data_IF_699599792384
#
_entry.id   IF_699599792384
#
_cell.length_a   1.000
_cell.length_b   1.000
_cell.length_c   1.000
_cell.angle_alpha   90.00
_cell.angle_beta   90.00
_cell.angle_gamma   90.00
#
_symmetry.space_group_name_H-M   'P 1'
#
loop_
_entity.id
_entity.type
_entity.pdbx_description
1 polymer ?
#
# COMPACT_ATOMS: atom_id res chain seq x y z
N UNK A 1 25.14 -28.42 71.15
CA UNK A 1 25.68 -27.30 70.45
C UNK A 1 25.92 -28.09 69.73
N UNK A 2 25.10 -27.47 68.53
CA UNK A 2 25.34 -28.23 67.05
C UNK A 2 25.24 -27.25 65.86
N UNK A 3 26.17 -27.11 64.56
CA UNK A 3 26.06 -25.76 63.90
C UNK A 3 25.13 -25.71 62.77
N UNK A 4 24.99 -24.32 62.70
CA UNK A 4 24.03 -23.87 61.74
C UNK A 4 24.00 -24.01 60.29
N UNK A 5 23.22 -24.55 59.66
CA UNK A 5 23.37 -24.92 58.33
C UNK A 5 23.49 -23.76 57.62
N UNK A 6 24.69 -23.29 56.44
CA UNK A 6 25.01 -22.42 55.17
C UNK A 6 24.21 -22.82 53.96
N UNK A 7 23.25 -21.92 53.96
CA UNK A 7 22.27 -22.51 52.38
C UNK A 7 23.35 -21.57 51.12
N UNK A 8 24.29 -22.78 50.40
CA UNK A 8 24.75 -22.21 48.93
C UNK A 8 23.73 -21.76 47.94
N UNK A 9 23.62 -20.43 47.99
CA UNK A 9 23.30 -19.76 46.63
C UNK A 9 24.12 -19.93 45.18
N UNK A 10 23.75 -20.71 44.65
CA UNK A 10 24.82 -20.72 43.53
C UNK A 10 24.61 -19.30 42.77
N UNK A 11 25.70 -18.67 42.36
CA UNK A 11 26.18 -17.62 41.80
C UNK A 11 25.89 -17.44 40.53
N UNK A 12 26.13 -18.24 39.55
CA UNK A 12 26.11 -18.35 38.16
C UNK A 12 24.33 -18.50 37.64
N UNK A 13 22.97 -18.70 38.54
CA UNK A 13 21.85 -18.34 38.15
C UNK A 13 21.77 -17.14 38.18
N UNK A 14 21.94 -15.97 38.63
CA UNK A 14 21.57 -14.80 38.71
C UNK A 14 22.48 -14.29 37.73
N UNK A 15 24.13 -14.37 37.57
CA UNK A 15 24.48 -13.96 36.49
C UNK A 15 23.86 -14.50 35.36
N UNK A 16 23.79 -15.43 34.79
CA UNK A 16 22.93 -15.87 33.53
C UNK A 16 21.68 -15.15 33.24
N UNK A 17 21.06 -15.18 34.26
CA UNK A 17 19.53 -14.11 34.64
C UNK A 17 19.65 -12.48 34.13
N UNK A 18 20.49 -12.08 34.44
CA UNK A 18 20.74 -10.72 34.63
C UNK A 18 21.25 -10.18 33.50
N UNK A 19 22.26 -11.31 32.52
CA UNK A 19 22.41 -11.05 30.95
C UNK A 19 21.62 -11.37 30.07
N UNK A 20 20.80 -12.20 30.36
CA UNK A 20 19.25 -12.46 29.80
C UNK A 20 18.16 -11.46 29.93
N UNK A 21 17.83 -10.66 30.84
CA UNK A 21 17.11 -9.62 30.94
C UNK A 21 18.13 -8.48 30.85
N UNK A 22 19.60 -8.23 29.96
CA UNK A 22 20.28 -6.92 29.69
C UNK A 22 20.03 -7.04 28.06
N UNK A 23 19.53 -8.58 28.11
CA UNK A 23 20.14 -8.56 26.30
C UNK A 23 18.63 -8.40 25.57
N UNK A 24 17.85 -8.85 26.73
CA UNK A 24 15.76 -8.29 26.41
C UNK A 24 16.01 -6.90 26.30
N UNK A 25 15.95 -6.22 27.37
CA UNK A 25 16.21 -4.63 27.62
C UNK A 25 16.89 -4.31 26.50
N UNK A 26 18.18 -4.78 25.69
CA UNK A 26 18.76 -3.97 24.51
C UNK A 26 17.96 -4.22 23.22
N UNK A 27 17.54 -5.26 23.19
CA UNK A 27 16.39 -6.00 21.89
C UNK A 27 15.27 -4.60 22.13
N UNK A 28 14.63 -4.80 23.28
CA UNK A 28 13.68 -3.84 23.57
C UNK A 28 14.18 -2.63 23.09
N UNK A 29 14.94 -1.85 23.65
CA UNK A 29 15.80 -0.25 23.31
C UNK A 29 15.92 -0.37 21.83
N UNK A 30 16.25 -1.91 21.21
CA UNK A 30 16.42 -1.32 19.75
C UNK A 30 15.04 -1.41 18.72
N UNK A 31 14.30 -1.93 19.55
CA UNK A 31 12.90 -2.25 18.49
C UNK A 31 11.96 -1.20 18.89
N UNK A 32 11.99 -0.72 20.02
CA UNK A 32 11.03 0.25 20.91
C UNK A 32 11.54 1.57 21.11
N UNK A 33 12.80 1.64 21.87
CA UNK A 33 13.06 3.11 22.19
C UNK A 33 14.37 4.07 21.69
N UNK A 34 15.30 2.99 20.56
CA UNK A 34 16.17 3.61 19.95
C UNK A 34 15.82 3.87 18.15
N UNK A 35 15.62 5.35 17.77
CA UNK A 35 14.98 5.73 16.86
C UNK A 35 15.78 5.66 15.76
N UNK A 36 15.65 4.76 14.77
CA UNK A 36 16.59 4.46 13.02
C UNK A 36 15.97 5.91 12.50
N UNK A 37 17.32 6.70 12.80
CA UNK A 37 17.40 8.48 12.29
C UNK A 37 16.36 9.18 11.89
N UNK A 38 16.12 9.61 13.28
CA UNK A 38 15.27 10.57 13.66
C UNK A 38 15.77 11.81 12.82
N UNK A 39 14.87 12.60 11.97
CA UNK A 39 15.54 13.67 11.53
C UNK A 39 15.00 14.49 12.38
N UNK A 40 16.77 15.76 12.66
CA UNK A 40 16.95 16.81 13.90
C UNK A 40 15.59 17.72 14.58
N UNK A 41 14.32 16.80 13.92
CA UNK A 41 13.09 17.91 14.74
C UNK A 41 12.21 16.48 15.32
N UNK A 42 12.46 15.11 14.99
CA UNK A 42 11.64 14.13 16.22
C UNK A 42 10.60 13.13 15.18
N UNK A 43 10.62 13.73 13.78
CA UNK A 43 10.08 13.26 12.83
C UNK A 43 10.62 11.66 12.72
N UNK A 44 9.29 10.62 12.02
CA UNK A 44 10.11 9.79 11.28
C UNK A 44 11.05 9.83 10.33
N UNK A 45 12.01 9.34 10.06
CA UNK A 45 13.08 9.26 9.09
C UNK A 45 11.91 9.25 7.45
N UNK A 46 12.43 10.31 7.02
CA UNK A 46 11.79 10.22 5.73
C UNK A 46 11.44 8.94 4.76
N UNK A 47 12.91 8.17 5.15
CA UNK A 47 13.06 7.02 4.35
C UNK A 47 12.35 5.38 5.33
N UNK A 48 11.63 5.72 5.78
CA UNK A 48 10.84 5.17 6.98
C UNK A 48 9.20 5.51 6.36
N UNK A 49 9.19 6.95 6.34
CA UNK A 49 7.85 7.19 5.67
C UNK A 49 7.29 6.57 4.46
N UNK A 50 8.79 6.71 3.29
CA UNK A 50 8.52 6.15 2.37
C UNK A 50 8.33 4.29 2.22
N UNK A 51 9.14 3.68 3.01
CA UNK A 51 8.96 2.54 3.15
C UNK A 51 7.46 1.54 3.76
N UNK A 52 6.69 2.73 4.32
CA UNK A 52 5.40 2.57 4.85
C UNK A 52 4.68 2.68 3.68
N UNK A 53 4.67 4.18 3.04
CA UNK A 53 3.89 4.28 1.84
C UNK A 53 4.34 3.14 1.13
N UNK A 54 5.23 2.52 0.55
CA UNK A 54 5.58 1.38 -0.25
C UNK A 54 4.54 0.34 0.12
N UNK A 55 4.90 -0.08 1.47
CA UNK A 55 3.91 -0.98 1.97
C UNK A 55 2.23 -1.23 2.00
N UNK A 56 1.79 -0.06 2.05
CA UNK A 56 0.61 0.58 1.84
C UNK A 56 0.05 0.46 0.70
N UNK A 57 0.47 0.83 -0.35
CA UNK A 57 0.31 0.95 -1.99
C UNK A 57 0.05 -1.26 -2.64
N UNK A 58 1.19 -1.88 -2.11
CA UNK A 58 1.34 -2.77 -2.24
C UNK A 58 0.24 -3.79 -1.57
N UNK A 59 -0.30 -3.29 -0.27
CA UNK A 59 -1.40 -4.08 0.53
C UNK A 59 -2.82 -3.35 -0.16
N UNK A 60 -2.60 -2.61 -0.44
CA UNK A 60 -3.78 -1.54 -0.51
C UNK A 60 -3.65 -0.68 -2.26
N UNK A 61 -3.22 -1.42 -3.04
CA UNK A 61 -3.42 -0.51 -4.38
C UNK A 61 -4.07 -1.04 -5.26
N UNK A 62 -4.52 -2.34 -5.51
CA UNK A 62 -6.03 -3.07 -5.79
C UNK A 62 -7.60 -2.57 -5.34
N UNK A 63 -7.60 -1.93 -4.42
CA UNK A 63 -9.06 -1.44 -3.78
C UNK A 63 -9.07 -0.05 -3.62
N UNK A 64 -7.95 0.37 -3.63
CA UNK A 64 -7.32 2.47 -3.24
C UNK A 64 -6.84 2.77 -4.73
N UNK A 65 -7.30 4.12 -4.78
CA UNK A 65 -6.25 4.80 -5.45
C UNK A 65 -6.50 6.04 -4.89
N UNK A 66 -5.48 7.24 -5.08
CA UNK A 66 -5.13 7.90 -4.14
C UNK A 66 -3.93 8.95 -4.58
N UNK A 67 -3.39 10.27 -4.52
CA UNK A 67 -2.51 10.89 -4.49
C UNK A 67 -1.08 10.46 -3.90
N UNK A 68 0.14 10.74 -4.36
CA UNK A 68 1.05 10.52 -3.47
C UNK A 68 1.27 11.30 -2.08
N UNK A 69 0.20 11.97 -1.51
CA UNK A 69 0.24 13.31 -0.56
C UNK A 69 -0.87 12.21 0.55
N UNK A 70 -1.59 11.87 -0.33
CA UNK A 70 -2.78 10.64 0.65
C UNK A 70 -1.96 9.66 0.92
N UNK A 71 -1.61 9.18 0.59
CA UNK A 71 -0.67 7.75 0.81
C UNK A 71 0.12 8.24 2.03
N UNK A 72 0.99 9.51 1.58
CA UNK A 72 1.82 9.87 3.12
C UNK A 72 1.60 10.34 4.20
N UNK A 73 0.39 11.12 3.87
CA UNK A 73 -0.74 11.03 5.04
C UNK A 73 -1.22 10.10 5.84
N UNK A 74 -1.60 8.69 5.38
CA UNK A 74 -1.39 7.62 5.77
C UNK A 74 -0.68 6.96 6.73
N UNK A 75 0.48 6.91 5.84
CA UNK A 75 2.02 6.33 6.51
C UNK A 75 2.85 7.50 7.56
N UNK A 76 1.58 8.71 7.29
CA UNK A 76 2.04 9.23 8.53
C UNK A 76 1.26 8.99 9.58
N UNK A 77 0.41 8.72 9.55
CA UNK A 77 -0.94 8.35 11.00
C UNK A 77 -0.23 7.41 11.70
N UNK A 78 0.15 5.91 10.95
CA UNK A 78 0.78 4.64 11.55
C UNK A 78 2.17 5.08 12.24
N UNK A 79 2.89 5.69 11.65
CA UNK A 79 4.06 5.73 11.72
C UNK A 79 4.06 6.87 13.36
N UNK A 80 3.20 7.81 13.67
CA UNK A 80 3.21 8.60 14.35
C UNK A 80 3.15 8.52 16.08
N UNK A 81 2.62 6.50 16.44
CA UNK A 81 3.07 6.09 17.88
C UNK A 81 4.52 5.74 18.05
N UNK A 82 5.57 5.95 16.79
CA UNK A 82 6.88 5.52 16.77
C UNK A 82 7.22 3.90 17.09
N UNK A 83 6.22 3.17 18.06
CA UNK A 83 6.65 1.96 18.19
C UNK A 83 6.51 1.01 16.78
N UNK A 84 7.46 0.28 16.27
CA UNK A 84 7.07 -0.06 14.95
C UNK A 84 6.70 -1.63 15.26
N UNK A 85 6.64 -1.75 16.25
CA UNK A 85 5.96 -3.37 16.08
C UNK A 85 4.28 -3.34 15.96
N UNK A 86 3.69 -2.36 16.63
CA UNK A 86 2.60 -1.98 15.60
C UNK A 86 2.11 -1.84 14.46
N UNK A 87 3.13 -1.52 13.67
CA UNK A 87 3.00 -0.73 12.21
C UNK A 87 2.40 -1.99 11.45
N UNK A 88 3.11 -3.10 11.26
CA UNK A 88 2.48 -4.33 10.71
C UNK A 88 0.72 -4.88 10.51
N UNK A 89 0.70 -4.55 11.66
CA UNK A 89 -0.67 -4.79 12.05
C UNK A 89 -2.02 -3.37 11.31
N UNK A 90 -1.37 -1.84 12.02
CA UNK A 90 -1.53 -0.84 11.23
C UNK A 90 -1.73 -0.88 10.02
N UNK A 91 -1.18 -1.30 9.13
CA UNK A 91 -1.16 -1.43 7.66
C UNK A 91 -2.09 -2.58 7.09
N UNK A 92 -2.59 -3.83 7.66
CA UNK A 92 -3.56 -4.40 7.55
C UNK A 92 -4.85 -3.60 7.78
N UNK A 93 -5.03 -2.84 8.36
CA UNK A 93 -5.98 -1.68 8.98
C UNK A 93 -6.46 -1.04 7.98
N UNK A 94 -7.81 -0.90 7.67
CA UNK A 94 -8.11 0.13 6.29
C UNK A 94 -8.05 1.45 7.01
N UNK A 95 -8.36 2.46 5.59
CA UNK A 95 -7.89 3.96 6.56
C UNK A 95 -8.33 4.23 7.43
N UNK A 96 -7.71 5.17 8.24
CA UNK A 96 -8.55 5.71 9.05
C UNK A 96 -9.47 7.04 8.57
N UNK A 97 -10.27 7.21 8.95
CA UNK A 97 -11.88 8.10 8.67
C UNK A 97 -11.39 9.31 7.64
N UNK A 98 -10.32 9.93 7.34
CA UNK A 98 -9.97 11.16 7.39
C UNK A 98 -9.16 10.90 6.34
N UNK A 99 -8.34 10.08 6.27
CA UNK A 99 -7.68 9.51 5.06
C UNK A 99 -8.69 8.63 3.75
N UNK A 100 -9.51 8.07 4.55
CA UNK A 100 -10.49 7.35 3.69
C UNK A 100 -11.21 8.58 2.67
N UNK A 101 -11.96 9.28 2.96
CA UNK A 101 -12.53 10.55 2.53
C UNK A 101 -11.98 11.05 1.23
N UNK A 102 -10.51 10.67 1.17
CA UNK A 102 -9.89 11.44 -0.08
C UNK A 102 -9.38 10.29 -0.77
N UNK A 103 -9.37 8.99 -0.42
CA UNK A 103 -9.36 7.55 -1.34
C UNK A 103 -10.33 7.60 -2.29
N UNK A 104 -9.68 7.00 -3.41
CA UNK A 104 -11.14 6.34 -4.24
C UNK A 104 -10.81 4.89 -4.43
N UNK A 105 -12.16 4.12 -4.95
CA UNK A 105 -12.04 3.21 -5.50
C UNK A 105 -10.88 2.68 -6.31
N UNK A 106 -9.71 2.18 -6.53
CA UNK A 106 -9.26 1.78 -7.80
C UNK A 106 -9.95 1.28 -8.50
N UNK A 107 -9.90 1.85 -10.14
CA UNK A 107 -11.14 0.92 -11.19
C UNK A 107 -10.53 -0.26 -10.86
N UNK A 108 -11.54 -1.24 -11.58
CA UNK A 108 -10.94 -2.48 -11.77
C UNK A 108 -10.65 -2.14 -13.21
N UNK A 109 -9.32 -3.42 -12.96
CA UNK A 109 -8.63 -3.93 -14.52
C UNK A 109 -9.73 -4.26 -15.45
N UNK A 110 -11.14 -4.65 -14.93
CA UNK A 110 -12.18 -5.06 -15.44
C UNK A 110 -12.94 -3.76 -16.45
N UNK A 111 -13.27 -2.99 -15.28
CA UNK A 111 -13.68 -1.75 -15.34
C UNK A 111 -13.71 -0.97 -16.85
N UNK A 112 -11.85 -0.94 -16.43
CA UNK A 112 -10.60 -0.55 -18.01
C UNK A 112 -11.11 -1.30 -19.31
N UNK A 113 -11.00 -2.82 -19.38
CA UNK A 113 -11.16 -3.44 -20.31
C UNK A 113 -12.78 -3.44 -20.80
N UNK A 114 -13.71 -3.18 -19.93
CA UNK A 114 -15.02 -2.63 -20.92
C UNK A 114 -15.40 -1.67 -21.06
N UNK A 115 -14.44 -0.74 -20.74
CA UNK A 115 -14.59 0.55 -21.51
C UNK A 115 -13.60 0.81 -22.86
N UNK A 116 -12.75 0.12 -22.74
CA UNK A 116 -11.96 -0.15 -23.58
C UNK A 116 -12.58 -1.23 -25.11
N UNK A 117 -13.22 -2.06 -24.55
CA UNK A 117 -14.29 -2.77 -25.53
C UNK A 117 -15.36 -2.36 -26.31
N UNK A 118 -15.57 -1.38 -25.49
CA UNK A 118 -16.89 -0.90 -25.82
C UNK A 118 -16.50 0.39 -26.77
N UNK A 119 -15.74 1.16 -26.67
CA UNK A 119 -14.70 2.20 -27.52
C UNK A 119 -14.66 1.43 -28.65
N UNK A 120 -13.64 0.29 -28.46
CA UNK A 120 -13.11 -0.31 -30.08
C UNK A 120 -14.75 -1.08 -30.88
N UNK A 121 -15.68 -1.81 -30.24
CA UNK A 121 -17.14 -1.58 -30.76
C UNK A 121 -18.01 -0.81 -31.16
N UNK A 122 -17.46 0.84 -30.65
CA UNK A 122 -18.05 1.73 -31.32
C UNK A 122 -17.80 1.81 -32.78
N UNK A 123 -16.46 2.41 -32.54
CA UNK A 123 -15.67 2.50 -33.77
C UNK A 123 -15.39 1.88 -35.19
N UNK A 124 -15.70 0.60 -34.62
CA UNK A 124 -15.79 -0.96 -35.32
C UNK A 124 -17.15 -0.65 -36.09
N UNK A 125 -18.36 -0.21 -35.30
CA UNK A 125 -19.22 -0.30 -35.91
C UNK A 125 -19.47 1.42 -36.66
N UNK A 126 -19.13 2.53 -36.76
CA UNK A 126 -18.58 3.70 -37.03
C UNK A 126 -17.90 3.44 -38.93
N UNK A 127 -16.68 2.60 -38.56
CA UNK A 127 -16.37 2.36 -39.76
C UNK A 127 -17.56 1.85 -40.43
N UNK A 128 -18.24 0.27 -40.04
CA UNK A 128 -19.36 -0.45 -40.72
C UNK A 128 -20.09 0.34 -41.51
N UNK A 129 -20.61 1.46 -40.53
CA UNK A 129 -21.63 2.65 -41.27
C UNK A 129 -21.04 3.50 -42.26
N UNK A 130 -20.07 3.44 -42.62
CA UNK A 130 -19.32 4.45 -43.44
C UNK A 130 -19.33 3.53 -44.80
N UNK A 131 -18.57 2.44 -44.56
CA UNK A 131 -18.37 1.42 -45.55
C UNK A 131 -19.76 1.56 -46.46
N UNK A 132 -20.93 0.94 -45.69
CA UNK A 132 -22.36 0.41 -45.77
C UNK A 132 -22.28 2.39 -47.31
N UNK A 133 -22.16 3.42 -46.37
CA UNK A 133 -22.92 4.45 -46.81
C UNK A 133 -21.95 4.54 -48.40
N UNK A 134 -20.55 4.26 -48.29
CA UNK A 134 -19.82 4.13 -50.02
C UNK A 134 -20.07 3.50 -50.43
N UNK A 135 -20.48 2.21 -50.43
CA UNK A 135 -20.95 1.38 -51.30
C UNK A 135 -22.36 1.57 -51.72
N UNK A 136 -23.23 2.23 -51.15
CA UNK A 136 -24.86 2.52 -51.60
C UNK A 136 -23.88 3.88 -52.43
N UNK A 137 -23.12 5.05 -52.29
CA UNK A 137 -22.97 5.46 -53.23
C UNK A 137 -22.21 5.18 -54.97
N UNK A 138 -21.28 4.57 -54.85
CA UNK A 138 -20.75 3.98 -55.65
C UNK A 138 -21.93 2.89 -56.69
N UNK A 139 -22.86 2.34 -55.36
CA UNK A 139 -24.25 1.93 -56.35
C UNK A 139 -25.15 2.74 -57.74
N UNK A 140 -24.88 3.92 -57.02
CA UNK A 140 -25.78 4.94 -57.35
C UNK A 140 -25.47 5.43 -58.34
N UNK A 141 -23.85 5.65 -58.67
CA UNK A 141 -23.42 6.29 -59.18
C UNK A 141 -23.37 5.17 -60.74
N UNK A 142 -23.12 3.90 -60.41
CA UNK A 142 -23.11 3.21 -61.51
C UNK A 142 -24.39 3.01 -62.65
N UNK A 143 -25.59 2.71 -61.59
CA UNK A 143 -27.26 2.92 -61.75
C UNK A 143 -26.98 4.14 -63.05
N UNK A 144 -26.53 5.22 -62.50
CA UNK A 144 -26.86 6.87 -63.64
C UNK A 144 -25.73 6.32 -64.50
N UNK A 145 -24.74 5.46 -64.87
CA UNK A 145 -23.88 5.38 -66.07
C UNK A 145 -24.60 4.58 -67.16
N UNK A 146 -25.30 3.86 -66.14
CA UNK A 146 -26.12 2.75 -67.27
C UNK A 146 -27.07 3.29 -67.83
N UNK A 147 -27.92 4.51 -67.29
CA UNK A 147 -28.86 5.01 -67.74
C UNK A 147 -28.65 6.44 -69.14
N UNK A 148 -27.32 6.28 -69.44
CA UNK A 148 -26.78 7.03 -70.54
C UNK A 148 -26.64 6.18 -71.97
#
# INVERSE_FOLDING_TARGET
MGSVGEKYTSPYCTASCVLTKAQDLQEFKEACIQPPKTERSGAAAESTLHDVVIQLQQHWGSTFQGSAIVWRMWANSITRNLNRSTWTGAISDPPPEHVANLLNAADSRLEQHIANLNRSSRLALDCVAAAIADNEQIRRDADALDTQ
#
